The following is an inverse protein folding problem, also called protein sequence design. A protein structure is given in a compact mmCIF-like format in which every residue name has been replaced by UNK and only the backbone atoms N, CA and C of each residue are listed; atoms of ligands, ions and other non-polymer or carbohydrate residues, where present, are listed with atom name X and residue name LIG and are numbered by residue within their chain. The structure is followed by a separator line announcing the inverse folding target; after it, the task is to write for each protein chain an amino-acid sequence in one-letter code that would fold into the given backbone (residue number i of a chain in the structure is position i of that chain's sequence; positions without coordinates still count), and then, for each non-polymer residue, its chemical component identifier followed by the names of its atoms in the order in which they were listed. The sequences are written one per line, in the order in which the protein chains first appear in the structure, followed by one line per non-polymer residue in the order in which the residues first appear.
data_IF_411551829717
#
_entry.id   IF_411551829717
#
_cell.length_a   1.000
_cell.length_b   1.000
_cell.length_c   1.000
_cell.angle_alpha   90.00
_cell.angle_beta   90.00
_cell.angle_gamma   90.00
#
_symmetry.space_group_name_H-M   'P 1'
#
loop_
_entity.id
_entity.type
_entity.pdbx_description
1 polymer ?
#
# COMPACT_ATOMS: atom_id res chain seq x y z
N UNK A 1 -11.33 5.99 41.42
CA UNK A 1 -10.86 5.20 40.77
C UNK A 1 -9.75 5.63 40.11
N UNK A 2 -8.34 4.68 39.76
CA UNK A 2 -7.38 5.35 39.41
C UNK A 2 -6.87 5.03 37.91
N UNK A 3 -6.86 5.27 36.94
CA UNK A 3 -5.88 4.58 35.65
C UNK A 3 -4.30 4.98 35.74
N UNK A 4 -3.52 4.09 35.59
CA UNK A 4 -2.21 4.16 35.53
C UNK A 4 -1.79 4.93 34.26
N UNK A 5 -1.17 6.35 34.42
CA UNK A 5 -0.81 7.03 33.66
C UNK A 5 0.19 6.69 32.95
N UNK A 6 1.04 5.70 33.03
CA UNK A 6 1.98 4.77 32.08
C UNK A 6 1.07 3.91 31.19
N UNK A 7 0.16 3.21 31.76
CA UNK A 7 -0.26 2.66 30.79
C UNK A 7 -1.69 2.36 30.24
N UNK A 8 -2.41 3.20 30.78
CA UNK A 8 -3.75 3.08 30.74
C UNK A 8 -4.70 2.49 31.53
N UNK A 9 -3.91 1.27 32.46
CA UNK A 9 -4.86 0.43 32.93
C UNK A 9 -5.67 0.64 34.26
N UNK A 10 -6.95 0.52 34.46
CA UNK A 10 -7.77 0.79 35.27
C UNK A 10 -7.34 -0.08 36.55
N UNK A 11 -7.29 0.91 37.71
CA UNK A 11 -7.30 -0.13 39.19
C UNK A 11 -7.65 0.59 40.15
N UNK A 12 -8.18 -0.10 41.35
CA UNK A 12 -8.96 -0.11 42.32
C UNK A 12 -8.61 1.48 43.24
N UNK A 13 -9.72 1.64 43.55
CA UNK A 13 -8.76 2.87 44.96
C UNK A 13 -7.74 2.33 46.18
N UNK A 14 -7.47 2.92 46.11
CA UNK A 14 -6.09 2.75 46.82
C UNK A 14 -4.69 1.65 46.77
N UNK A 15 -4.80 1.57 45.72
CA UNK A 15 -3.82 0.59 45.20
C UNK A 15 -2.31 1.39 44.88
N UNK A 16 -1.18 1.31 45.78
CA UNK A 16 -0.25 1.72 45.17
C UNK A 16 0.72 1.08 44.16
N UNK A 17 0.43 0.96 43.28
CA UNK A 17 1.02 0.34 42.13
C UNK A 17 -0.06 -0.42 41.25
N UNK A 18 0.16 -0.27 39.56
CA UNK A 18 -0.27 -0.61 38.88
C UNK A 18 -0.69 -1.85 38.34
N UNK A 19 -1.51 -3.02 38.35
CA UNK A 19 -1.76 -4.37 38.61
C UNK A 19 -1.07 -4.89 37.28
N UNK A 20 -1.12 -3.69 36.70
CA UNK A 20 -0.96 -4.76 35.25
C UNK A 20 1.01 -4.17 34.22
N UNK A 21 1.29 -2.95 35.01
CA UNK A 21 2.43 -2.52 34.80
C UNK A 21 3.50 -2.52 35.67
N UNK A 22 3.11 -2.68 36.85
CA UNK A 22 3.84 -1.97 38.55
C UNK A 22 4.16 -1.05 38.80
N UNK A 23 4.12 0.00 37.74
CA UNK A 23 4.25 1.51 37.93
C UNK A 23 3.38 1.82 39.41
N UNK A 24 4.07 2.54 40.36
CA UNK A 24 3.24 3.61 41.33
C UNK A 24 2.48 4.73 40.58
N UNK A 25 1.25 4.47 41.37
CA UNK A 25 0.04 5.53 41.18
C UNK A 25 -0.26 6.57 42.54
N UNK A 26 0.36 7.73 41.87
CA UNK A 26 0.27 8.98 43.14
C UNK A 26 -1.37 9.19 43.93
N UNK A 27 -1.72 8.61 45.00
CA UNK A 27 -2.45 9.01 45.97
C UNK A 27 -3.11 10.46 46.28
N UNK A 28 -4.05 10.98 45.70
CA UNK A 28 -3.79 12.61 45.81
C UNK A 28 -4.90 12.44 46.76
N UNK A 29 -4.03 12.99 48.15
CA UNK A 29 -5.27 13.30 49.13
C UNK A 29 -4.94 14.97 49.57
N UNK A 30 -5.86 15.56 49.17
CA UNK A 30 -5.53 17.24 49.52
C UNK A 30 -6.14 17.26 51.20
N UNK A 31 -5.27 17.57 51.39
CA UNK A 31 -5.84 18.61 52.50
C UNK A 31 -4.97 19.82 53.11
N UNK A 32 -5.61 21.05 53.15
CA UNK A 32 -5.18 22.44 53.50
C UNK A 32 -4.64 22.52 54.80
N UNK A 33 -3.06 23.27 54.43
CA UNK A 33 -2.54 24.79 55.41
C UNK A 33 -1.77 24.49 56.70
N UNK A 34 -1.24 24.77 57.29
CA UNK A 34 -0.19 26.41 56.73
C UNK A 34 0.95 26.70 56.80
N UNK A 35 1.79 27.80 56.29
CA UNK A 35 3.20 28.02 57.05
C UNK A 35 3.55 28.08 57.80
N UNK A 36 4.61 28.17 58.36
CA UNK A 36 5.68 29.56 58.89
C UNK A 36 6.96 29.33 57.92
N UNK A 37 7.27 30.73 57.26
CA UNK A 37 8.61 31.73 57.81
C UNK A 37 9.74 31.58 57.50
N UNK A 38 10.69 32.10 56.58
CA UNK A 38 11.81 32.50 56.62
C UNK A 38 13.23 32.89 57.20
N UNK A 39 14.54 32.58 56.75
CA UNK A 39 15.62 33.25 57.25
C UNK A 39 16.35 32.91 58.47
N UNK A 40 18.09 32.43 58.66
CA UNK A 40 18.96 32.36 57.28
C UNK A 40 20.11 31.60 57.80
N UNK A 41 20.86 31.58 56.88
CA UNK A 41 22.23 30.72 57.35
C UNK A 41 22.71 31.34 58.45
N UNK A 42 24.12 30.90 59.38
CA UNK A 42 25.81 31.08 59.25
C UNK A 42 26.41 29.80 59.48
N UNK A 43 27.88 29.35 59.43
CA UNK A 43 28.78 29.90 58.86
C UNK A 43 29.70 28.76 59.61
N UNK A 44 30.94 29.08 58.75
CA UNK A 44 32.49 28.71 58.91
C UNK A 44 32.94 28.57 60.29
N UNK A 45 33.80 27.40 61.14
CA UNK A 45 34.42 27.44 61.87
C UNK A 45 35.93 26.67 61.78
N UNK A 46 36.60 26.27 61.76
CA UNK A 46 37.92 25.41 61.26
C UNK A 46 38.50 25.29 62.88
N UNK A 47 38.95 24.47 63.49
CA UNK A 47 40.28 23.93 64.21
C UNK A 47 40.06 23.93 65.54
N UNK A 48 40.20 22.69 66.23
CA UNK A 48 41.63 22.42 66.94
C UNK A 48 41.50 21.33 67.97
N UNK A 49 42.40 20.86 68.11
CA UNK A 49 42.53 19.74 69.31
C UNK A 49 41.56 18.59 70.20
N UNK A 50 42.08 17.49 70.05
CA UNK A 50 43.06 16.77 71.57
C UNK A 50 43.96 15.54 71.21
N UNK A 51 44.85 15.90 71.45
CA UNK A 51 45.80 14.27 70.93
C UNK A 51 45.54 13.37 72.30
N UNK A 52 46.74 12.18 71.71
CA UNK A 52 47.37 11.41 72.62
C UNK A 52 46.07 10.41 73.69
N UNK A 53 46.88 9.14 74.03
CA UNK A 53 47.83 8.41 73.77
C UNK A 53 47.72 6.94 73.34
N UNK A 54 48.05 5.78 72.75
CA UNK A 54 48.80 4.64 73.51
C UNK A 54 47.47 3.47 73.06
N UNK A 55 48.17 2.45 72.65
CA UNK A 55 49.09 1.29 72.94
C UNK A 55 49.03 0.21 71.56
N UNK A 56 51.10 -0.36 71.65
CA UNK A 56 51.53 -1.36 70.41
C UNK A 56 50.64 -2.23 70.53
N UNK A 57 50.69 -3.40 69.84
CA UNK A 57 51.91 -4.28 68.55
C UNK A 57 51.00 -5.24 67.84
N UNK A 58 50.99 -5.32 67.12
CA UNK A 58 52.04 -6.21 66.32
C UNK A 58 52.31 -5.62 64.54
N UNK A 59 53.05 -5.50 63.79
CA UNK A 59 53.08 -5.29 62.21
C UNK A 59 53.87 -6.18 61.28
N UNK A 60 52.87 -7.15 60.96
CA UNK A 60 53.59 -7.79 59.84
C UNK A 60 54.25 -6.34 58.40
N UNK A 61 55.58 -7.01 58.59
CA UNK A 61 56.46 -6.49 57.60
C UNK A 61 55.78 -5.83 55.91
N UNK A 62 55.97 -4.57 55.76
CA UNK A 62 55.48 -4.37 54.75
C UNK A 62 57.01 -4.69 53.39
N UNK A 63 56.56 -5.70 51.99
CA UNK A 63 56.90 -6.00 51.07
C UNK A 63 57.52 -4.71 50.54
N UNK A 64 59.08 -4.71 50.49
CA UNK A 64 59.77 -3.35 50.04
C UNK A 64 59.16 -3.07 48.76
N UNK A 65 59.23 -2.06 48.32
CA UNK A 65 58.76 -1.71 46.79
C UNK A 65 60.31 -2.01 45.57
N UNK A 66 59.77 -2.78 44.95
CA UNK A 66 60.81 -3.07 44.17
C UNK A 66 61.02 -1.96 43.14
N UNK A 67 62.43 -1.63 43.38
CA UNK A 67 63.39 -0.22 42.77
C UNK A 67 63.08 -0.40 40.93
N UNK A 68 61.90 -0.08 40.61
CA UNK A 68 61.64 -0.33 38.87
C UNK A 68 62.72 0.15 37.97
N UNK A 69 63.35 -0.74 37.12
CA UNK A 69 64.63 0.17 36.67
C UNK A 69 64.60 0.95 35.36
N UNK A 70 65.36 2.12 35.45
CA UNK A 70 64.98 3.33 34.03
C UNK A 70 64.10 2.57 33.44
N UNK A 71 64.84 1.35 32.93
CA UNK A 71 64.27 0.87 31.09
C UNK A 71 63.15 0.46 31.86
N UNK A 72 62.48 -0.54 32.44
CA UNK A 72 61.37 -0.62 32.82
C UNK A 72 60.43 0.38 32.70
N UNK A 73 60.52 1.81 33.57
CA UNK A 73 59.68 2.88 33.36
C UNK A 73 59.82 3.56 32.31
N UNK A 74 60.78 3.52 31.11
CA UNK A 74 61.04 4.10 30.12
C UNK A 74 59.89 3.17 28.98
N UNK A 75 60.11 1.83 29.09
CA UNK A 75 59.21 0.73 28.17
C UNK A 75 57.54 1.08 28.98
N UNK A 76 57.60 1.02 30.08
CA UNK A 76 56.29 1.20 31.10
C UNK A 76 55.26 2.60 30.30
N UNK A 77 56.41 3.91 30.42
CA UNK A 77 55.61 5.35 29.73
C UNK A 77 55.65 4.88 28.13
N UNK A 78 56.11 4.00 26.96
CA UNK A 78 56.15 3.83 25.63
C UNK A 78 54.60 3.24 25.75
N UNK A 79 54.96 1.80 26.39
CA UNK A 79 53.12 1.38 26.11
C UNK A 79 52.56 2.19 26.74
N UNK A 80 52.40 2.68 27.22
CA UNK A 80 51.25 4.25 27.81
C UNK A 80 50.93 4.91 27.15
N UNK A 81 52.04 5.68 25.92
CA UNK A 81 51.55 6.50 24.96
C UNK A 81 51.10 5.57 24.00
N UNK A 82 51.54 4.59 23.84
CA UNK A 82 51.10 3.69 22.02
C UNK A 82 49.27 3.15 22.79
N UNK A 83 49.10 2.70 23.98
CA UNK A 83 47.90 2.91 24.68
C UNK A 83 46.97 4.27 24.25
N UNK A 84 47.29 5.12 25.16
CA UNK A 84 46.58 6.70 24.20
C UNK A 84 46.71 6.99 22.58
N UNK A 85 47.41 6.26 22.30
CA UNK A 85 47.40 6.73 20.13
C UNK A 85 46.95 5.89 19.93
N UNK A 86 46.36 4.69 20.56
CA UNK A 86 45.65 3.17 19.93
C UNK A 86 44.31 3.68 20.56
N UNK A 87 44.22 4.47 21.70
CA UNK A 87 42.54 4.80 22.14
C UNK A 87 41.99 5.79 20.93
N UNK A 88 42.83 6.80 20.72
CA UNK A 88 42.40 7.77 19.84
C UNK A 88 42.14 7.40 18.53
N UNK A 89 42.86 6.75 18.26
CA UNK A 89 42.46 5.86 16.50
C UNK A 89 41.46 4.70 17.08
N UNK A 90 41.31 4.59 17.92
CA UNK A 90 39.85 4.28 18.54
C UNK A 90 38.59 4.30 18.54
N UNK A 91 39.14 5.15 19.14
CA UNK A 91 37.55 6.98 19.09
C UNK A 91 37.20 7.42 18.24
N UNK A 92 38.29 7.57 17.10
CA UNK A 92 38.20 8.40 15.78
C UNK A 92 37.31 7.07 15.04
N UNK A 93 37.91 5.95 14.86
CA UNK A 93 37.29 4.95 14.04
C UNK A 93 35.70 4.77 14.32
N UNK A 94 35.07 4.35 15.85
CA UNK A 94 34.35 4.20 16.50
C UNK A 94 33.55 5.47 15.99
N UNK A 95 33.79 6.47 15.88
CA UNK A 95 32.96 7.73 15.55
C UNK A 95 32.67 8.10 14.57
N UNK A 96 33.96 8.01 13.48
CA UNK A 96 33.57 8.12 11.94
C UNK A 96 33.50 7.28 11.30
N UNK A 97 34.04 6.02 10.90
CA UNK A 97 33.94 5.03 10.05
C UNK A 97 32.91 3.86 10.26
N UNK A 98 33.06 4.05 11.85
CA UNK A 98 32.05 2.63 12.34
C UNK A 98 31.04 3.46 12.84
N UNK A 99 30.68 4.39 12.71
CA UNK A 99 29.32 5.08 13.34
C UNK A 99 27.94 4.54 11.97
N UNK A 100 26.92 4.65 12.62
CA UNK A 100 25.49 4.34 11.82
C UNK A 100 25.27 5.36 11.20
N UNK A 101 26.10 6.53 11.12
CA UNK A 101 26.11 7.92 10.21
C UNK A 101 25.51 6.96 8.25
N UNK A 102 26.99 6.77 8.36
CA UNK A 102 27.10 6.08 6.76
C UNK A 102 26.23 5.35 6.25
N UNK A 103 25.86 4.17 6.97
CA UNK A 103 24.81 3.31 6.16
C UNK A 103 23.38 3.95 6.02
N UNK A 104 23.30 5.00 7.25
CA UNK A 104 21.59 5.92 7.22
C UNK A 104 21.74 6.76 5.65
N UNK A 105 22.77 7.63 5.74
CA UNK A 105 23.56 8.34 4.41
C UNK A 105 23.09 7.80 3.09
N UNK A 106 23.72 6.32 3.27
CA UNK A 106 23.74 5.80 1.75
C UNK A 106 22.23 5.18 1.27
N UNK A 107 21.71 4.66 2.46
CA UNK A 107 20.12 4.35 2.32
C UNK A 107 19.60 5.65 1.78
N UNK A 108 19.55 6.80 2.33
CA UNK A 108 18.28 7.65 2.49
C UNK A 108 18.70 8.33 1.04
N UNK A 109 20.91 8.14 0.58
CA UNK A 109 20.90 9.00 -0.85
C UNK A 109 20.00 8.00 -2.06
N UNK A 110 20.32 6.86 -1.66
CA UNK A 110 19.83 5.70 -2.82
C UNK A 110 18.13 6.49 -3.17
N UNK A 111 17.61 6.18 -1.82
CA UNK A 111 16.37 7.04 -2.34
C UNK A 111 16.21 8.58 -3.02
N UNK A 112 16.64 9.44 -2.31
CA UNK A 112 16.61 10.86 -3.34
C UNK A 112 17.49 10.57 -4.46
N UNK A 113 18.00 9.44 -4.80
CA UNK A 113 18.60 9.70 -6.44
C UNK A 113 17.60 8.53 -7.12
N UNK A 114 16.84 8.09 -6.69
CA UNK A 114 16.12 7.15 -7.46
C UNK A 114 16.37 5.58 -7.73
N UNK A 115 17.44 5.08 -7.01
CA UNK A 115 18.55 4.13 -6.89
C UNK A 115 17.35 2.68 -5.68
N UNK A 116 16.10 2.64 -5.72
CA UNK A 116 15.25 2.40 -5.62
C UNK A 116 15.63 0.56 -5.06
N UNK A 117 16.59 -0.07 -6.04
CA UNK A 117 16.76 -1.55 -5.87
C UNK A 117 18.24 -1.29 -4.68
N UNK A 118 19.35 -0.22 -4.45
CA UNK A 118 19.73 -0.28 -4.19
C UNK A 118 19.70 -0.34 -2.52
N UNK A 119 18.55 0.86 -2.32
CA UNK A 119 18.14 1.38 -0.90
C UNK A 119 16.74 0.15 -0.37
N UNK A 120 16.67 -0.83 -1.36
CA UNK A 120 16.15 -2.40 -0.97
C UNK A 120 16.85 -3.23 -0.30
N UNK A 121 18.46 -3.55 -1.13
CA UNK A 121 19.49 -3.79 -0.49
C UNK A 121 19.73 -3.12 1.37
N UNK A 122 20.00 -2.15 1.42
CA UNK A 122 20.49 -1.71 2.78
C UNK A 122 19.46 -1.98 3.85
N UNK A 123 18.31 -2.11 3.53
CA UNK A 123 16.93 -2.23 4.82
C UNK A 123 16.10 -3.48 3.99
N UNK A 124 15.79 -4.29 5.05
CA UNK A 124 14.89 -5.02 4.66
C UNK A 124 13.24 -4.32 4.57
N UNK A 125 12.72 -4.13 3.49
CA UNK A 125 11.48 -3.63 3.57
C UNK A 125 10.50 -3.82 4.01
N UNK A 126 10.34 -5.23 4.69
CA UNK A 126 9.65 -5.77 5.70
C UNK A 126 8.03 -6.38 5.04
N UNK A 127 8.42 -6.12 3.50
CA UNK A 127 6.74 -6.46 2.86
C UNK A 127 7.14 -7.81 1.83
N UNK A 128 6.16 -8.76 1.05
CA UNK A 128 6.30 -9.72 0.34
C UNK A 128 7.65 -9.64 -1.19
N UNK A 129 8.03 -9.89 -1.28
CA UNK A 129 8.58 -9.83 -2.91
C UNK A 129 7.82 -9.26 -3.91
N UNK A 130 7.07 -9.74 -3.88
CA UNK A 130 5.47 -9.49 -5.00
C UNK A 130 5.20 -7.87 -4.25
N UNK A 131 5.17 -7.40 -3.30
CA UNK A 131 4.89 -6.51 -2.83
C UNK A 131 5.85 -5.51 -3.27
N UNK A 132 7.00 -5.39 -3.47
CA UNK A 132 8.50 -4.93 -3.97
C UNK A 132 8.35 -3.91 -5.33
N UNK A 133 7.39 -4.38 -6.06
CA UNK A 133 6.73 -3.91 -7.37
C UNK A 133 7.13 -2.35 -8.16
N UNK A 134 7.08 -1.96 -7.28
CA UNK A 134 7.48 -0.29 -7.04
C UNK A 134 8.95 0.37 -6.72
N UNK A 135 9.72 -0.83 -6.39
CA UNK A 135 11.11 -0.74 -5.37
C UNK A 135 12.42 -0.99 -6.68
N UNK A 136 11.98 -0.39 -7.42
CA UNK A 136 12.95 -0.84 -8.77
C UNK A 136 13.26 0.57 -9.37
N UNK A 137 14.66 1.10 -9.95
CA UNK A 137 14.79 1.92 -10.14
C UNK A 137 13.98 3.22 -11.26
N UNK A 138 13.36 1.90 -12.31
CA UNK A 138 12.15 2.76 -12.79
C UNK A 138 11.59 3.36 -12.60
N UNK A 139 10.71 3.00 -11.12
CA UNK A 139 9.76 4.27 -10.72
C UNK A 139 10.24 5.67 -10.06
N UNK A 140 12.13 5.41 -10.20
CA UNK A 140 12.28 6.27 -9.53
C UNK A 140 13.50 7.23 -10.45
N UNK A 141 13.03 6.80 -11.90
CA UNK A 141 13.36 7.47 -13.03
C UNK A 141 13.92 8.48 -13.29
N UNK A 142 12.88 9.61 -13.03
CA UNK A 142 12.31 10.91 -13.18
C UNK A 142 13.18 11.72 -12.15
N UNK A 143 14.05 12.51 -12.52
CA UNK A 143 14.80 13.14 -10.78
C UNK A 143 13.63 14.75 -10.77
N UNK A 144 12.20 14.73 -11.53
CA UNK A 144 11.80 15.78 -10.90
C UNK A 144 10.40 15.01 -10.21
N UNK A 145 10.38 14.00 -9.83
CA UNK A 145 9.11 12.82 -8.79
C UNK A 145 9.94 12.34 -7.81
N UNK A 146 11.56 12.62 -7.54
CA UNK A 146 12.12 12.31 -6.31
C UNK A 146 11.88 13.13 -5.48
N UNK A 147 12.55 12.57 -3.99
CA UNK A 147 12.23 13.58 -3.28
C UNK A 147 13.69 14.47 -3.15
N UNK A 148 12.74 15.70 -2.40
CA UNK A 148 14.09 17.07 -2.15
C UNK A 148 14.71 17.56 -0.92
N UNK A 149 15.58 18.53 -1.27
CA UNK A 149 15.83 19.23 0.18
C UNK A 149 16.38 18.14 1.62
N UNK A 150 16.97 16.99 1.15
CA UNK A 150 16.64 15.72 2.49
C UNK A 150 17.83 16.03 3.63
N UNK A 151 17.56 16.28 4.51
CA UNK A 151 18.20 16.34 5.93
C UNK A 151 18.39 15.29 6.67
N UNK A 152 19.39 14.93 7.23
CA UNK A 152 19.17 13.94 8.23
C UNK A 152 19.84 14.72 9.62
N UNK A 153 19.00 14.11 10.73
CA UNK A 153 19.58 14.62 12.32
C UNK A 153 20.56 13.98 12.44
N UNK A 154 21.25 14.45 13.82
CA UNK A 154 21.75 13.68 14.41
C UNK A 154 21.43 12.32 14.89
N UNK A 155 22.45 11.12 14.86
CA UNK A 155 21.37 9.77 14.67
C UNK A 155 21.92 10.10 16.93
N UNK A 156 20.61 9.77 17.75
CA UNK A 156 20.67 9.42 19.22
C UNK A 156 19.92 8.32 19.54
N UNK A 157 20.96 7.58 20.57
CA UNK A 157 20.17 6.31 20.85
C UNK A 157 18.95 7.61 22.16
N UNK A 158 17.66 6.81 21.80
CA UNK A 158 16.34 7.12 22.21
C UNK A 158 16.34 6.47 23.70
N UNK A 159 16.51 7.26 24.74
CA UNK A 159 16.84 6.36 25.99
C UNK A 159 15.59 5.54 26.76
N UNK A 160 14.09 5.47 26.01
CA UNK A 160 13.18 5.04 26.34
C UNK A 160 13.11 3.38 25.51
N UNK A 161 13.53 3.09 24.18
CA UNK A 161 13.38 2.44 23.73
C UNK A 161 14.84 1.60 23.20
N UNK A 162 15.94 2.08 23.54
CA UNK A 162 17.11 1.77 23.57
C UNK A 162 17.78 1.86 22.24
N UNK A 163 16.82 1.86 21.19
CA UNK A 163 17.17 1.95 19.44
C UNK A 163 18.13 3.47 19.41
N UNK A 164 18.98 3.47 18.02
CA UNK A 164 19.29 4.33 17.59
C UNK A 164 18.57 4.81 17.09
N UNK A 165 17.94 5.95 16.72
CA UNK A 165 17.15 7.29 15.94
C UNK A 165 17.66 8.05 15.45
N UNK A 166 16.91 8.36 14.17
CA UNK A 166 17.27 9.73 13.21
C UNK A 166 16.25 9.92 12.72
N UNK A 167 15.56 11.45 12.49
CA UNK A 167 14.91 12.42 11.51
C UNK A 167 15.03 12.39 10.41
N UNK A 168 14.65 11.74 9.22
CA UNK A 168 14.93 12.26 8.01
C UNK A 168 14.15 13.14 7.27
N UNK A 169 14.02 14.37 7.17
CA UNK A 169 13.29 15.56 6.67
C UNK A 169 13.40 16.04 4.94
N UNK A 170 12.83 16.00 4.25
CA UNK A 170 12.48 16.03 3.03
C UNK A 170 11.18 16.49 2.25
N UNK A 171 11.56 17.12 1.56
CA UNK A 171 9.87 17.94 0.42
C UNK A 171 9.59 16.75 -1.02
N UNK A 172 8.23 16.08 -0.91
CA UNK A 172 7.76 15.86 -2.38
C UNK A 172 6.59 16.71 -2.56
N UNK A 173 6.89 17.07 -4.01
CA UNK A 173 6.11 18.06 -4.88
C UNK A 173 6.29 18.92 -4.21
N UNK A 174 6.62 19.62 -2.90
CA UNK A 174 7.39 20.72 -2.41
C UNK A 174 6.70 20.62 -1.10
N UNK A 175 5.97 20.03 -0.48
CA UNK A 175 5.33 19.57 0.59
C UNK A 175 6.65 19.22 1.18
N UNK A 176 6.55 19.61 2.88
CA UNK A 176 7.67 18.89 3.87
C UNK A 176 7.11 18.10 4.74
N UNK A 177 7.81 16.86 4.53
CA UNK A 177 7.75 15.55 5.47
C UNK A 177 9.03 15.18 6.19
N UNK A 178 8.70 14.29 7.10
CA UNK A 178 9.66 13.80 7.53
C UNK A 178 9.39 12.27 7.95
N UNK A 179 10.37 11.36 8.34
CA UNK A 179 10.40 9.94 8.49
C UNK A 179 11.59 9.55 9.74
N UNK A 180 11.18 8.99 10.73
CA UNK A 180 11.79 8.32 11.36
C UNK A 180 12.30 7.33 11.48
N UNK A 181 14.05 7.18 11.14
CA UNK A 181 14.67 5.56 10.63
C UNK A 181 15.28 5.40 11.91
N UNK A 182 15.16 4.33 11.77
CA UNK A 182 15.95 3.62 13.49
C UNK A 182 17.03 2.45 13.26
N UNK A 183 18.29 2.28 13.50
CA UNK A 183 19.45 1.32 13.10
C UNK A 183 19.29 0.95 14.42
N UNK A 184 19.87 -0.71 13.90
CA UNK A 184 20.44 -1.75 14.49
C UNK A 184 21.94 -2.27 14.66
N UNK A 185 22.80 -2.82 15.16
CA UNK A 185 24.07 -3.09 15.43
C UNK A 185 23.98 -4.87 14.33
N UNK A 186 24.43 -4.80 13.40
CA UNK A 186 24.12 -5.78 12.32
C UNK A 186 25.65 -6.95 12.90
N UNK A 187 26.13 -6.87 14.00
CA UNK A 187 27.62 -7.44 14.25
C UNK A 187 28.36 -6.75 14.27
N UNK A 188 29.73 -7.18 14.56
CA UNK A 188 31.29 -6.67 14.86
C UNK A 188 32.26 -6.80 13.55
N UNK A 189 32.32 -5.52 13.12
CA UNK A 189 33.68 -5.22 12.42
C UNK A 189 35.18 -5.12 13.41
N UNK A 190 36.21 -6.15 12.99
CA UNK A 190 37.34 -5.88 13.22
C UNK A 190 37.30 -6.61 14.66
N UNK A 191 36.48 -7.14 15.13
CA UNK A 191 36.70 -8.25 16.54
C UNK A 191 35.86 -6.93 17.54
N UNK A 192 35.98 -5.51 17.39
CA UNK A 192 35.58 -4.63 18.32
C UNK A 192 34.21 -3.80 17.74
N UNK A 193 34.27 -3.05 16.77
CA UNK A 193 33.41 -1.83 16.22
C UNK A 193 32.11 -2.61 15.61
N UNK A 194 30.71 -1.94 16.09
CA UNK A 194 29.52 -2.18 16.02
C UNK A 194 29.26 -2.03 14.36
N UNK A 195 29.37 -2.88 13.17
CA UNK A 195 28.52 -2.87 11.75
C UNK A 195 27.27 -2.48 12.71
N UNK A 196 26.96 -1.43 11.55
CA UNK A 196 25.05 -0.77 11.54
C UNK A 196 24.67 -1.41 10.33
N UNK A 197 23.36 -1.42 10.63
CA UNK A 197 21.94 -1.62 9.25
C UNK A 197 21.01 -0.93 10.31
N UNK A 198 20.44 -0.27 8.49
CA UNK A 198 18.89 0.28 8.88
C UNK A 198 17.66 -0.48 9.01
N UNK A 199 17.05 0.02 10.17
CA UNK A 199 16.14 -1.73 10.48
C UNK A 199 14.98 -1.30 10.00
N UNK A 200 14.60 0.11 10.07
CA UNK A 200 13.05 0.69 9.40
C UNK A 200 13.46 1.01 7.85
N UNK A 201 12.25 0.88 7.19
CA UNK A 201 12.39 0.89 6.18
C UNK A 201 11.65 2.60 5.66
N UNK A 202 11.57 3.31 5.44
CA UNK A 202 11.17 4.46 4.37
C UNK A 202 9.95 4.00 3.54
N UNK A 203 9.21 3.26 3.66
CA UNK A 203 8.35 3.55 3.08
C UNK A 203 6.81 4.17 3.02
N UNK A 204 6.45 4.44 2.30
CA UNK A 204 4.94 4.60 2.19
C UNK A 204 4.12 3.87 1.44
N UNK A 205 2.67 3.93 1.50
CA UNK A 205 1.93 3.21 1.06
C UNK A 205 0.76 4.23 -0.46
N UNK A 206 0.71 4.03 -1.49
CA UNK A 206 0.02 4.49 -2.41
C UNK A 206 -1.49 3.74 -2.23
N UNK A 207 -2.10 4.54 -2.62
CA UNK A 207 -3.98 3.92 -2.86
C UNK A 207 -4.08 4.23 -4.20
N UNK A 208 -4.32 3.11 -4.95
CA UNK A 208 -4.91 3.07 -6.42
C UNK A 208 -6.01 2.58 -6.23
N UNK A 209 -7.70 3.42 -6.80
CA UNK A 209 -9.00 2.68 -6.97
C UNK A 209 -8.91 2.62 -8.30
N UNK A 210 -8.89 1.28 -8.83
CA UNK A 210 -9.65 1.02 -10.16
C UNK A 210 -11.05 0.08 -10.11
N UNK A 211 -11.56 -0.17 -11.36
CA UNK A 211 -13.02 -1.00 -11.75
C UNK A 211 -12.50 -2.21 -10.87
N UNK A 212 -13.06 -3.10 -10.21
CA UNK A 212 -13.12 -4.61 -10.02
C UNK A 212 -12.77 -5.52 -10.96
N UNK A 213 -12.98 -5.07 -12.50
CA UNK A 213 -13.11 -6.10 -13.38
C UNK A 213 -11.46 -5.62 -13.70
N UNK A 214 -10.58 -5.25 -13.11
CA UNK A 214 -9.26 -4.61 -13.70
C UNK A 214 -8.13 -4.78 -12.42
N UNK A 215 -6.70 -5.14 -12.76
CA UNK A 215 -5.98 -4.91 -12.10
C UNK A 215 -4.23 -4.19 -12.67
N UNK A 216 -4.46 -4.41 -13.33
CA UNK A 216 -3.28 -4.00 -13.72
C UNK A 216 -3.13 -2.48 -14.46
N UNK A 217 -2.19 -2.14 -13.91
CA UNK A 217 -1.82 -0.10 -14.04
C UNK A 217 -0.36 -0.18 -14.29
N UNK A 218 -0.12 1.27 -14.72
CA UNK A 218 1.34 1.34 -15.09
C UNK A 218 1.59 2.47 -13.93
N UNK A 219 2.54 2.46 -13.08
CA UNK A 219 2.87 3.72 -12.08
C UNK A 219 4.52 4.08 -12.49
N UNK A 220 4.51 5.24 -12.70
CA UNK A 220 5.49 5.87 -13.59
C UNK A 220 5.98 4.88 -14.63
N UNK A 221 5.40 4.61 -15.35
CA UNK A 221 6.02 3.23 -16.55
C UNK A 221 6.62 2.27 -16.02
N UNK A 222 6.03 1.74 -14.50
CA UNK A 222 6.24 0.46 -14.43
C UNK A 222 4.92 -0.47 -14.22
N UNK A 223 4.74 -1.34 -15.00
CA UNK A 223 3.46 -2.30 -15.21
C UNK A 223 3.33 -3.34 -13.83
N UNK A 224 2.37 -3.14 -13.03
CA UNK A 224 2.33 -3.50 -11.66
C UNK A 224 0.70 -4.69 -11.54
N UNK A 225 0.38 -5.56 -11.60
CA UNK A 225 -0.41 -6.61 -10.85
C UNK A 225 -0.68 -6.13 -9.51
N UNK A 226 -1.99 -5.38 -9.77
CA UNK A 226 -2.51 -5.16 -8.18
C UNK A 226 -2.83 -6.01 -7.03
N UNK A 227 -3.03 -6.67 -7.78
CA UNK A 227 -3.33 -8.61 -7.04
C UNK A 227 -2.80 -9.03 -6.45
N UNK A 228 -1.37 -8.72 -6.91
CA UNK A 228 -0.18 -9.17 -6.05
C UNK A 228 0.61 -8.52 -5.69
N UNK A 229 0.84 -6.82 -5.79
CA UNK A 229 1.41 -5.88 -5.44
C UNK A 229 1.22 -5.41 -4.15
N UNK A 230 -0.18 -5.44 -4.05
CA UNK A 230 -0.94 -4.71 -2.85
C UNK A 230 -0.63 -5.45 -1.91
N UNK A 231 -0.25 -5.11 -0.24
CA UNK A 231 -0.21 -5.07 0.95
C UNK A 231 -1.68 -5.13 1.44
N UNK A 232 -2.52 -4.52 0.81
CA UNK A 232 -3.94 -4.77 1.40
C UNK A 232 -5.09 -3.83 0.39
N UNK A 233 -6.10 -4.53 0.85
CA UNK A 233 -7.47 -4.14 -0.24
C UNK A 233 -8.73 -3.78 0.49
N UNK A 234 -9.32 -2.57 0.22
CA UNK A 234 -11.05 -2.68 0.30
C UNK A 234 -11.57 -1.96 -0.52
N UNK A 235 -13.16 -2.27 -0.68
CA UNK A 235 -13.89 -1.23 -1.38
C UNK A 235 -13.81 0.28 -1.44
N UNK A 236 -13.44 0.75 -2.52
CA UNK A 236 -13.03 2.32 -2.90
C UNK A 236 -14.73 3.28 -2.08
N UNK A 237 -13.66 4.34 -1.18
CA UNK A 237 -14.65 5.36 -0.44
C UNK A 237 -14.75 5.94 -2.32
N UNK A 238 -15.75 7.15 -2.10
CA UNK A 238 -16.24 7.93 -3.07
C UNK A 238 -14.80 8.82 -2.69
N UNK A 239 -14.55 9.68 -4.22
CA UNK A 239 -13.25 11.17 -3.44
C UNK A 239 -14.11 12.24 -3.34
N UNK A 240 -13.20 12.96 -2.85
CA UNK A 240 -14.04 14.74 -2.41
C UNK A 240 -14.53 15.21 -3.45
N UNK A 241 -14.70 14.83 -4.20
CA UNK A 241 -15.02 15.56 -5.66
C UNK A 241 -15.63 14.63 -6.45
N UNK A 242 -16.98 13.62 -6.55
CA UNK A 242 -17.15 12.88 -7.78
C UNK A 242 -17.50 13.30 -8.90
N UNK A 243 -17.42 12.61 -9.99
CA UNK A 243 -17.88 12.18 -11.23
C UNK A 243 -19.12 11.90 -11.09
N UNK A 244 -20.63 12.31 -11.47
CA UNK A 244 -21.92 11.87 -11.92
C UNK A 244 -21.83 10.26 -12.45
N UNK A 245 -20.75 10.14 -13.22
CA UNK A 245 -21.10 9.20 -14.05
C UNK A 245 -19.85 8.52 -14.08
N UNK A 246 -19.88 8.21 -12.85
CA UNK A 246 -18.62 6.56 -12.35
C UNK A 246 -19.48 6.49 -11.00
N UNK A 247 -19.67 5.08 -11.03
CA UNK A 247 -19.84 4.29 -9.64
C UNK A 247 -19.12 4.05 -8.79
N UNK A 248 -18.34 4.72 -8.26
CA UNK A 248 -17.57 4.37 -7.38
C UNK A 248 -17.59 3.14 -6.12
N UNK A 249 -19.05 2.86 -6.03
CA UNK A 249 -19.29 0.82 -5.42
C UNK A 249 -18.14 -0.20 -6.44
N UNK A 250 -18.12 -0.07 -7.30
CA UNK A 250 -17.26 -1.03 -8.44
C UNK A 250 -16.26 -0.49 -8.33
N UNK A 251 -15.24 0.15 -7.77
CA UNK A 251 -14.06 -0.03 -7.42
C UNK A 251 -13.51 -0.64 -6.29
N UNK A 252 -12.49 -1.05 -6.25
CA UNK A 252 -11.44 -1.57 -5.48
C UNK A 252 -10.00 -0.53 -5.15
N UNK A 253 -9.86 -0.22 -4.13
CA UNK A 253 -8.45 0.30 -3.55
C UNK A 253 -7.99 -0.25 -2.88
N UNK A 254 -6.67 -0.65 -3.76
CA UNK A 254 -5.61 -1.23 -3.33
C UNK A 254 -4.19 -0.26 -2.62
N UNK A 255 -3.80 -1.08 -1.61
CA UNK A 255 -2.62 -0.26 -0.59
C UNK A 255 -0.94 -1.00 -1.16
N UNK A 256 -0.28 -0.16 -1.95
CA UNK A 256 0.87 -0.75 -2.93
C UNK A 256 2.01 0.24 -1.55
N UNK A 257 2.85 -0.75 -1.48
CA UNK A 257 4.28 -0.12 -0.58
C UNK A 257 4.97 0.38 -2.02
N UNK A 258 5.31 1.85 -1.68
CA UNK A 258 6.75 2.39 -2.55
C UNK A 258 7.41 3.32 -1.13
N UNK A 259 8.31 3.61 -2.17
CA UNK A 259 9.47 4.81 -1.72
C UNK A 259 8.95 6.05 -2.06
N UNK A 260 8.74 6.91 -0.90
CA UNK A 260 8.90 8.22 -1.37
C UNK A 260 9.09 9.48 -2.36
N UNK A 261 7.58 9.62 -2.66
CA UNK A 261 8.00 10.39 -3.94
C UNK A 261 6.64 10.56 -4.84
N UNK A 262 6.60 11.04 -6.04
CA UNK A 262 5.43 11.69 -6.75
C UNK A 262 5.53 10.30 -7.87
N UNK A 263 3.99 9.80 -7.89
CA UNK A 263 3.97 8.65 -8.91
C UNK A 263 3.09 9.35 -9.52
N UNK A 264 3.02 9.07 -11.17
CA UNK A 264 1.78 8.81 -12.11
C UNK A 264 1.38 7.88 -12.54
N UNK A 265 0.15 7.07 -12.02
CA UNK A 265 -0.95 6.10 -11.81
C UNK A 265 -1.69 6.16 -13.49
N UNK A 266 -1.28 5.61 -13.95
CA UNK A 266 -2.40 5.28 -14.61
C UNK A 266 -3.13 3.68 -15.38
N UNK A 267 -3.32 3.41 -16.35
CA UNK A 267 -3.59 2.09 -16.66
C UNK A 267 -2.14 1.20 -17.65
N UNK A 268 -1.83 0.08 -17.61
CA UNK A 268 -1.28 -0.32 -18.33
C UNK A 268 -1.65 -0.07 -20.00
N UNK A 269 0.15 -0.32 -20.32
CA UNK A 269 -0.63 -0.16 -21.90
C UNK A 269 -1.88 -1.54 -22.46
N UNK A 270 -2.61 -0.99 -22.64
CA UNK A 270 -3.90 -2.03 -23.14
C UNK A 270 -4.46 -1.75 -24.70
N UNK A 271 -4.31 -2.49 -25.18
CA UNK A 271 -5.48 -2.60 -27.03
C UNK A 271 -7.09 -2.15 -26.67
N UNK A 272 -7.50 -2.18 -25.39
CA UNK A 272 -8.88 -2.01 -24.95
C UNK A 272 -9.36 -1.47 -24.02
N UNK A 273 -8.73 -0.31 -23.75
CA UNK A 273 -9.12 0.52 -22.64
C UNK A 273 -8.17 1.58 -22.46
N UNK A 274 -8.28 2.85 -22.42
CA UNK A 274 -7.17 3.74 -22.03
C UNK A 274 -7.41 4.71 -20.75
N UNK A 275 -7.06 5.55 -20.13
CA UNK A 275 -7.66 6.48 -19.53
C UNK A 275 -6.45 7.78 -19.38
N UNK A 276 -6.57 8.51 -18.30
CA UNK A 276 -6.09 9.90 -17.62
C UNK A 276 -5.33 9.11 -16.71
N UNK A 277 -4.01 9.62 -16.53
CA UNK A 277 -2.73 9.54 -15.73
C UNK A 277 -3.48 10.41 -14.34
N UNK A 278 -3.43 9.86 -13.00
CA UNK A 278 -3.59 10.57 -12.12
C UNK A 278 -2.15 10.32 -11.53
N UNK A 279 -2.03 11.90 -10.85
CA UNK A 279 -0.86 12.30 -10.38
C UNK A 279 -0.89 11.69 -8.92
N UNK A 280 -0.14 11.25 -7.63
CA UNK A 280 0.28 10.97 -6.46
C UNK A 280 1.32 11.11 -5.84
N UNK A 281 1.07 11.55 -4.89
CA UNK A 281 2.50 11.48 -3.96
C UNK A 281 1.75 10.89 -2.64
N UNK A 282 2.84 10.76 -1.46
CA UNK A 282 3.01 10.14 -0.19
C UNK A 282 1.45 10.61 1.09
N UNK A 283 0.76 11.84 0.17
CA UNK A 283 -0.54 12.06 0.71
C UNK A 283 -1.58 10.49 0.80
N UNK A 284 -2.68 11.26 2.10
CA UNK A 284 -3.45 9.63 1.84
C UNK A 284 -4.72 9.87 0.86
N UNK A 285 -4.48 10.68 0.01
CA UNK A 285 -5.51 10.49 -1.40
C UNK A 285 -4.95 9.39 -2.46
N UNK A 286 -6.35 8.49 -2.60
CA UNK A 286 -6.09 7.31 -3.75
C UNK A 286 -6.15 7.94 -4.76
N UNK A 287 -5.28 7.20 -5.70
CA UNK A 287 -5.38 7.71 -7.40
C UNK A 287 -6.75 6.85 -7.72
N UNK A 288 -7.82 7.88 -8.00
CA UNK A 288 -9.16 7.03 -9.35
C UNK A 288 -8.66 6.61 -10.67
N UNK A 289 -8.43 5.81 -11.28
CA UNK A 289 -8.61 5.42 -12.39
C UNK A 289 -9.80 4.91 -13.18
N UNK A 290 -10.43 5.81 -13.83
CA UNK A 290 -11.57 5.60 -14.82
C UNK A 290 -11.50 4.97 -16.13
N UNK A 291 -11.37 4.48 -16.71
CA UNK A 291 -11.36 3.77 -18.44
C UNK A 291 -12.42 3.85 -19.14
N UNK A 292 -11.56 4.57 -20.02
CA UNK A 292 -12.28 4.54 -21.44
C UNK A 292 -12.59 3.50 -22.43
N UNK A 293 -13.58 3.31 -23.21
CA UNK A 293 -13.13 2.01 -23.99
C UNK A 293 -12.73 2.48 -25.24
N UNK A 294 -12.10 2.08 -25.59
CA UNK A 294 -11.57 1.73 -26.98
C UNK A 294 -12.49 1.30 -28.30
N UNK A 295 -12.21 1.21 -29.56
CA UNK A 295 -12.51 1.44 -30.78
C UNK A 295 -12.63 -0.38 -30.75
N UNK A 296 -11.23 -1.13 -30.51
CA UNK A 296 -10.94 -2.28 -30.17
C UNK A 296 -11.74 -3.69 -29.55
N UNK A 297 -11.46 -2.26 -28.35
CA UNK A 297 -13.01 -3.75 -27.27
C UNK A 297 -13.98 -3.57 -27.69
N UNK A 298 -14.98 -1.97 -28.86
CA UNK A 298 -16.22 -2.15 -28.96
C UNK A 298 -16.43 -3.20 -30.02
N UNK A 299 -15.21 -3.21 -30.82
CA UNK A 299 -15.30 -3.93 -32.05
C UNK A 299 -15.00 -5.17 -31.83
N UNK A 300 -14.96 -6.11 -30.78
CA UNK A 300 -14.55 -7.30 -30.23
C UNK A 300 -16.11 -7.69 -29.53
N UNK A 301 -16.73 -6.77 -28.68
CA UNK A 301 -17.86 -7.00 -28.12
C UNK A 301 -18.64 -7.12 -28.75
N UNK A 302 -19.11 -6.06 -30.39
CA UNK A 302 -19.94 -6.34 -31.28
C UNK A 302 -19.85 -7.66 -32.44
N UNK A 303 -18.64 -8.32 -32.08
CA UNK A 303 -18.12 -9.67 -33.11
C UNK A 303 -18.57 -10.51 -32.49
N UNK A 304 -19.13 -10.81 -30.81
CA UNK A 304 -19.48 -11.46 -29.90
C UNK A 304 -21.05 -11.80 -30.10
N UNK A 305 -21.65 -10.37 -30.20
CA UNK A 305 -23.03 -9.35 -30.45
C UNK A 305 -23.18 -10.55 -31.83
N UNK A 306 -22.44 -10.04 -33.17
CA UNK A 306 -22.43 -10.65 -34.40
C UNK A 306 -23.06 -12.41 -34.26
N UNK A 307 -21.84 -12.60 -33.89
CA UNK A 307 -21.99 -14.73 -33.77
C UNK A 307 -23.34 -14.74 -33.16
N UNK A 308 -24.13 -14.06 -32.16
CA UNK A 308 -25.32 -14.25 -31.54
C UNK A 308 -26.51 -14.10 -32.11
N UNK A 309 -25.94 -12.96 -32.83
CA UNK A 309 -27.43 -12.29 -34.02
C UNK A 309 -27.35 -14.01 -35.16
N UNK A 310 -26.04 -14.33 -35.81
CA UNK A 310 -26.18 -15.20 -36.36
C UNK A 310 -26.50 -16.23 -36.11
N UNK A 311 -25.98 -16.52 -34.77
CA UNK A 311 -26.70 -18.26 -34.20
C UNK A 311 -28.50 -18.16 -34.01
N UNK A 312 -28.70 -17.14 -33.59
CA UNK A 312 -30.28 -17.11 -33.52
C UNK A 312 -31.52 -16.80 -34.61
N UNK A 313 -30.51 -15.79 -35.71
CA UNK A 313 -31.03 -16.18 -37.21
C UNK A 313 -30.87 -17.25 -38.24
N UNK A 314 -30.15 -18.03 -37.65
CA UNK A 314 -29.78 -19.51 -38.27
C UNK A 314 -31.05 -20.36 -37.80
N UNK A 315 -31.62 -20.48 -36.95
CA UNK A 315 -32.68 -20.85 -36.09
C UNK A 315 -33.77 -21.07 -37.02
N UNK A 316 -34.74 -22.26 -37.03
CA UNK A 316 -35.73 -22.44 -37.64
C UNK A 316 -37.12 -23.34 -36.82
N UNK A 317 -36.16 -23.02 -35.30
CA UNK A 317 -37.41 -23.53 -34.15
C UNK A 317 -38.86 -22.07 -34.09
N UNK A 318 -40.01 -22.37 -33.08
CA UNK A 318 -40.31 -21.68 -32.94
C UNK A 318 -39.82 -20.02 -32.01
N UNK A 319 -39.01 -20.66 -31.36
CA UNK A 319 -38.28 -20.01 -30.28
C UNK A 319 -37.27 -20.68 -29.79
N UNK A 320 -36.19 -19.73 -29.19
CA UNK A 320 -34.84 -20.19 -28.85
C UNK A 320 -34.57 -19.41 -27.71
N UNK A 321 -34.03 -19.87 -26.79
CA UNK A 321 -33.68 -18.95 -25.69
C UNK A 321 -32.32 -18.17 -25.94
N UNK A 322 -32.51 -16.86 -25.44
CA UNK A 322 -31.78 -15.61 -25.18
C UNK A 322 -31.66 -15.15 -26.97
N UNK A 323 -32.97 -15.32 -27.90
CA UNK A 323 -33.09 -14.56 -29.16
C UNK A 323 -34.08 -13.99 -29.13
N UNK A 324 -35.10 -13.40 -27.94
CA UNK A 324 -36.09 -12.85 -27.96
C UNK A 324 -36.40 -11.75 -29.14
N UNK A 325 -35.27 -10.85 -29.46
CA UNK A 325 -35.39 -9.81 -30.41
C UNK A 325 -35.80 -10.56 -32.22
N UNK A 326 -35.79 -12.09 -32.13
CA UNK A 326 -36.20 -12.83 -33.16
C UNK A 326 -37.12 -14.26 -33.27
N UNK A 327 -37.48 -14.17 -32.28
CA UNK A 327 -38.51 -15.17 -31.59
C UNK A 327 -39.86 -15.11 -32.44
N UNK A 328 -40.37 -14.04 -32.55
CA UNK A 328 -41.52 -14.17 -32.95
C UNK A 328 -42.70 -14.14 -32.30
N UNK A 329 -44.07 -13.96 -32.66
CA UNK A 329 -45.20 -13.96 -32.26
C UNK A 329 -46.10 -15.69 -32.59
N UNK A 330 -45.12 -16.78 -32.80
CA UNK A 330 -46.29 -17.95 -32.84
C UNK A 330 -47.05 -18.64 -31.86
N UNK A 331 -47.60 -18.58 -31.71
CA UNK A 331 -49.00 -19.37 -31.51
C UNK A 331 -48.69 -21.04 -31.29
N UNK A 332 -48.79 -20.44 -29.71
CA UNK A 332 -48.95 -22.35 -28.84
C UNK A 332 -50.17 -23.02 -29.17
N UNK A 333 -51.05 -22.75 -30.00
CA UNK A 333 -52.16 -23.50 -29.98
C UNK A 333 -52.08 -24.35 -30.85
N UNK A 334 -52.49 -26.18 -30.58
CA UNK A 334 -52.50 -27.78 -30.97
C UNK A 334 -52.85 -27.77 -33.13
N UNK A 335 -53.85 -26.41 -33.17
CA UNK A 335 -54.65 -26.55 -34.23
C UNK A 335 -53.60 -26.10 -35.45
N UNK A 336 -53.01 -24.50 -34.87
CA UNK A 336 -51.81 -24.00 -35.67
C UNK A 336 -50.32 -24.91 -36.16
N UNK A 337 -50.21 -24.22 -37.50
CA UNK A 337 -48.42 -25.17 -37.61
C UNK A 337 -47.75 -24.27 -38.39
N UNK A 338 -46.66 -24.41 -38.24
CA UNK A 338 -45.59 -23.19 -39.22
C UNK A 338 -44.60 -23.92 -39.59
N UNK A 339 -44.12 -23.40 -40.60
CA UNK A 339 -42.91 -24.08 -41.45
C UNK A 339 -42.17 -23.57 -42.14
N UNK A 340 -41.21 -23.56 -42.76
CA UNK A 340 -40.28 -22.37 -43.30
C UNK A 340 -40.20 -21.20 -43.11
N UNK A 341 -39.39 -21.17 -41.70
CA UNK A 341 -39.18 -20.41 -40.67
C UNK A 341 -37.74 -19.78 -41.37
N UNK A 342 -37.57 -18.18 -41.77
CA UNK A 342 -36.53 -17.52 -41.97
C UNK A 342 -36.51 -16.44 -41.18
N UNK A 343 -35.41 -16.08 -40.91
CA UNK A 343 -34.62 -14.52 -40.08
C UNK A 343 -34.16 -14.19 -40.74
N UNK A 344 -34.30 -12.37 -40.33
CA UNK A 344 -32.98 -11.62 -41.05
C UNK A 344 -33.02 -10.73 -40.07
N UNK A 345 -31.75 -10.49 -39.66
CA UNK A 345 -31.41 -9.44 -39.02
C UNK A 345 -31.17 -8.05 -40.24
N UNK A 346 -32.03 -7.14 -39.69
CA UNK A 346 -32.00 -5.67 -40.77
C UNK A 346 -31.41 -4.84 -40.61
N UNK A 347 -30.53 -4.35 -39.50
CA UNK A 347 -29.61 -3.45 -38.99
C UNK A 347 -28.36 -4.13 -38.68
N UNK A 348 -27.36 -3.31 -38.54
CA UNK A 348 -26.13 -3.26 -38.08
C UNK A 348 -26.57 -3.50 -36.33
N UNK A 349 -25.96 -4.15 -35.55
CA UNK A 349 -26.20 -4.27 -33.98
C UNK A 349 -24.91 -2.80 -34.14
N UNK A 350 -25.21 -1.62 -33.14
CA UNK A 350 -24.38 -0.88 -32.06
C UNK A 350 -24.50 -1.40 -30.51
N UNK A 351 -23.37 -0.43 -30.07
CA UNK A 351 -23.29 -0.73 -28.48
C UNK A 351 -24.14 0.84 -27.71
N UNK A 352 -25.04 0.12 -27.54
CA UNK A 352 -26.04 1.95 -26.90
C UNK A 352 -25.50 2.02 -25.57
N UNK A 353 -25.41 1.05 -24.54
CA UNK A 353 -24.19 1.19 -23.72
C UNK A 353 -23.15 0.50 -23.32
N UNK A 354 -22.10 1.01 -23.01
CA UNK A 354 -21.22 0.15 -21.97
C UNK A 354 -20.66 0.74 -21.14
N UNK A 355 -20.88 -0.06 -19.54
CA UNK A 355 -20.04 0.09 -18.56
C UNK A 355 -18.62 -0.21 -18.06
N UNK A 356 -17.61 0.43 -18.41
CA UNK A 356 -16.84 -0.27 -17.47
C UNK A 356 -16.49 -0.87 -16.04
N UNK A 357 -17.13 0.04 -15.55
CA UNK A 357 -17.27 -0.16 -14.31
C UNK A 357 -17.96 -1.65 -13.39
N UNK A 358 -19.18 -1.89 -13.87
CA UNK A 358 -19.51 -3.04 -13.68
C UNK A 358 -19.24 -4.38 -14.93
N UNK A 359 -18.46 -3.69 -15.73
CA UNK A 359 -18.48 -4.07 -17.03
C UNK A 359 -19.53 -4.73 -17.56
N UNK A 360 -20.92 -4.10 -18.00
CA UNK A 360 -22.18 -4.64 -18.78
C UNK A 360 -22.27 -3.68 -19.96
N UNK A 361 -22.83 -4.18 -20.92
CA UNK A 361 -22.98 -3.70 -22.15
C UNK A 361 -24.20 -3.82 -22.21
N UNK A 362 -25.01 -3.29 -23.56
CA UNK A 362 -26.32 -3.61 -24.01
C UNK A 362 -26.63 -2.99 -25.59
N UNK A 363 -26.79 -3.62 -26.37
CA UNK A 363 -27.03 -2.92 -27.89
C UNK A 363 -27.87 -1.92 -28.08
N UNK A 364 -27.93 -1.27 -28.91
CA UNK A 364 -29.11 -0.45 -29.59
C UNK A 364 -30.14 -1.76 -29.81
N UNK A 365 -31.60 -1.44 -30.26
CA UNK A 365 -32.66 -2.46 -30.71
C UNK A 365 -31.83 -2.89 -32.14
N UNK A 366 -32.15 -4.37 -32.15
CA UNK A 366 -31.86 -5.75 -33.02
C UNK A 366 -33.34 -5.12 -33.90
N UNK A 367 -33.65 -5.08 -34.94
CA UNK A 367 -34.94 -5.29 -35.78
C UNK A 367 -34.73 -6.85 -36.09
N UNK A 368 -35.62 -7.59 -36.52
CA UNK A 368 -35.46 -8.69 -37.03
C UNK A 368 -36.83 -8.80 -37.98
N UNK A 369 -36.82 -9.55 -39.33
CA UNK A 369 -37.94 -10.02 -40.52
C UNK A 369 -37.85 -11.35 -40.12
N UNK A 370 -38.80 -11.94 -39.86
CA UNK A 370 -39.44 -13.35 -40.01
C UNK A 370 -40.29 -13.34 -41.16
N UNK A 371 -39.96 -14.52 -42.26
CA UNK A 371 -41.04 -14.95 -43.02
C UNK A 371 -41.39 -16.33 -43.00
N UNK A 372 -42.88 -16.80 -42.92
CA UNK A 372 -42.91 -18.63 -42.45
C UNK A 372 -43.90 -18.66 -42.62
N UNK A 373 -44.38 -19.87 -43.54
CA UNK A 373 -45.49 -20.36 -44.06
C UNK A 373 -46.16 -21.14 -42.61
N UNK A 374 -47.52 -20.85 -42.66
CA UNK A 374 -48.93 -21.52 -41.47
C UNK A 374 -49.93 -21.83 -42.17
N UNK A 375 -50.28 -22.39 -41.51
CA UNK A 375 -52.08 -23.30 -41.34
C UNK A 375 -52.89 -23.66 -40.26
N UNK A 376 -54.29 -22.90 -40.07
CA UNK A 376 -54.46 -22.78 -38.88
C UNK A 376 -55.39 -24.33 -38.63
N UNK A 377 -55.52 -25.18 -40.12
CA UNK A 377 -55.81 -26.56 -39.69
C UNK A 377 -55.21 -27.73 -40.74
N UNK A 378 -55.37 -28.83 -40.05
CA UNK A 378 -54.20 -29.74 -41.24
C UNK A 378 -54.77 -30.02 -42.27
N UNK A 379 -56.25 -29.62 -42.68
CA UNK A 379 -56.39 -29.88 -44.01
C UNK A 379 -56.82 -28.62 -44.58
N UNK A 380 -56.20 -27.66 -44.36
CA UNK A 380 -56.01 -26.28 -44.70
C UNK A 380 -55.08 -25.99 -45.93
N UNK A 381 -54.73 -24.96 -46.91
CA UNK A 381 -53.40 -25.78 -47.81
C UNK A 381 -52.17 -23.76 -46.58
N UNK A 382 -51.39 -24.11 -47.16
CA UNK A 382 -50.15 -23.31 -46.18
C UNK A 382 -49.94 -21.92 -46.78
N UNK A 383 -50.34 -20.73 -46.04
CA UNK A 383 -50.07 -19.75 -46.51
C UNK A 383 -48.87 -19.08 -46.31
N UNK A 384 -48.08 -18.07 -47.01
CA UNK A 384 -47.04 -17.43 -46.36
C UNK A 384 -47.79 -16.43 -46.16
N UNK A 385 -46.81 -15.71 -44.76
CA UNK A 385 -46.94 -15.09 -43.81
C UNK A 385 -45.48 -14.23 -43.63
N UNK A 386 -45.49 -13.20 -43.03
CA UNK A 386 -44.06 -12.61 -42.28
C UNK A 386 -44.67 -11.10 -40.78
N UNK A 387 -43.79 -11.54 -40.38
CA UNK A 387 -43.95 -10.47 -38.86
C UNK A 387 -42.58 -9.91 -38.66
N UNK A 388 -42.40 -9.12 -38.18
CA UNK A 388 -41.44 -8.18 -37.78
C UNK A 388 -40.86 -8.53 -35.89
N UNK A 389 -39.77 -8.94 -35.51
CA UNK A 389 -39.79 -8.81 -34.00
C UNK A 389 -38.58 -8.15 -33.61
N UNK A 390 -38.01 -7.71 -32.54
CA UNK A 390 -37.06 -6.75 -31.92
C UNK A 390 -36.82 -6.96 -30.29
N UNK A 391 -35.38 -6.36 -29.97
CA UNK A 391 -35.26 -6.79 -28.91
C UNK A 391 -33.51 -6.30 -28.66
N UNK A 392 -32.99 -6.21 -27.42
CA UNK A 392 -31.52 -5.78 -27.50
C UNK A 392 -30.81 -7.44 -26.92
N UNK A 393 -29.09 -7.05 -27.28
CA UNK A 393 -28.52 -7.90 -26.31
C UNK A 393 -27.99 -7.70 -25.53
N UNK A 394 -28.10 -7.70 -24.26
CA UNK A 394 -27.14 -7.38 -23.05
C UNK A 394 -26.15 -8.39 -22.67
N UNK A 395 -25.27 -8.08 -21.87
CA UNK A 395 -24.06 -8.88 -21.55
C UNK A 395 -23.04 -8.33 -20.55
N UNK A 396 -22.19 -9.05 -20.35
CA UNK A 396 -21.00 -8.47 -19.33
C UNK A 396 -19.38 -8.61 -20.06
N UNK A 397 -18.47 -7.94 -19.46
CA UNK A 397 -17.04 -8.26 -20.11
C UNK A 397 -16.25 -8.02 -18.64
N UNK A 398 -15.04 -8.87 -18.96
CA UNK A 398 -13.94 -9.09 -17.91
C UNK A 398 -12.87 -8.52 -18.51
N UNK A 399 -12.15 -7.95 -17.96
CA UNK A 399 -10.63 -7.55 -18.63
C UNK A 399 -9.46 -7.79 -17.82
N UNK A 400 -8.64 -8.96 -17.56
CA UNK A 400 -7.28 -9.28 -16.74
C UNK A 400 -6.56 -9.79 -17.68
N UNK A 401 -5.24 -9.16 -17.52
CA UNK A 401 -4.14 -9.29 -17.76
C UNK A 401 -4.29 -9.27 -19.50
N UNK A 402 -4.86 -8.14 -20.20
CA UNK A 402 -4.81 -8.29 -21.90
C UNK A 402 -6.01 -9.08 -22.51
N UNK A 403 -6.52 -10.17 -21.35
CA UNK A 403 -7.95 -10.74 -22.23
C UNK A 403 -8.68 -10.64 -21.58
N UNK A 404 -9.63 -10.38 -22.97
CA UNK A 404 -10.85 -9.79 -22.99
C UNK A 404 -11.77 -11.10 -23.08
N UNK A 405 -12.73 -11.35 -21.98
CA UNK A 405 -13.68 -12.40 -22.08
C UNK A 405 -15.50 -11.27 -21.96
N UNK A 406 -16.01 -11.81 -23.37
CA UNK A 406 -17.24 -11.06 -23.26
C UNK A 406 -18.43 -12.39 -23.25
N UNK A 407 -19.55 -12.54 -22.43
CA UNK A 407 -20.20 -13.70 -21.91
C UNK A 407 -21.59 -12.46 -22.20
N UNK A 408 -22.51 -13.44 -23.04
CA UNK A 408 -23.77 -13.17 -23.42
C UNK A 408 -24.45 -14.53 -22.92
N UNK A 409 -25.59 -14.36 -22.03
CA UNK A 409 -26.29 -15.30 -21.48
C UNK A 409 -27.46 -15.59 -22.18
N UNK A 410 -27.65 -17.26 -22.34
CA UNK A 410 -28.66 -17.82 -23.39
C UNK A 410 -29.59 -17.81 -22.73
N UNK A 411 -29.93 -17.24 -21.78
CA UNK A 411 -31.83 -17.05 -21.25
C UNK A 411 -32.15 -15.12 -21.76
N UNK A 412 -32.89 -15.11 -22.17
CA UNK A 412 -33.73 -13.33 -21.94
C UNK A 412 -33.94 -13.61 -20.99
N UNK A 413 -33.26 -12.46 -19.93
CA UNK A 413 -33.67 -12.59 -18.46
C UNK A 413 -34.64 -11.48 -18.62
N UNK A 414 -35.61 -11.82 -17.87
CA UNK A 414 -37.39 -11.82 -17.75
C UNK A 414 -36.68 -10.46 -16.83
N UNK A 415 -36.92 -8.74 -17.45
CA UNK A 415 -36.54 -8.10 -16.24
C UNK A 415 -37.72 -7.66 -15.65
N UNK A 416 -38.34 -8.68 -14.86
CA UNK A 416 -39.04 -8.94 -14.09
C UNK A 416 -38.63 -9.08 -12.48
N UNK A 417 -37.61 -8.21 -12.15
CA UNK A 417 -36.92 -7.92 -11.16
C UNK A 417 -37.24 -6.65 -9.96
N UNK A 418 -38.41 -6.26 -9.48
CA UNK A 418 -38.15 -5.27 -8.24
C UNK A 418 -39.16 -3.66 -8.73
N UNK A 419 -40.31 -4.06 -7.94
CA UNK A 419 -40.83 -2.62 -7.49
C UNK A 419 -40.98 -2.84 -6.18
#
# INVERSE_FOLDING_TARGET
MIFCTSCGARNDDGTRFCISCGHALQTQNNVTAPLPTAVPMPGVRSLADVADATDATDAAAPTAPQKMSRRMMIILCAIGALIIVLAAVFLTLRSTVFSPQGPLNSYVSAIAEGDYEKASKLVDPGVENDARALMVNKAGENESRRIKNVEISSINQNRVTGKWEATVSYSVDGVQKSSQVTMESAGKKLLFFDSWKVASPMLTTLKIAVPKTMTNVSVNGVDIDLSKAATDKSDASEPDDPSSDVDYSEMTEYSVPAYPGVYNVGFADSQYVTGNEVKINDAAKAAYLVPEATDKLKSEILSQVQKRIDDCTASSALSKDGCSFSNGSFSSSSSMAYTNIKRTATNTPEIAELDLMSGSFTTTTIQTTITYQERYYSDQPWENDSENDSGTISGTISLSNEKLTVDIPNTDEDSDGGW
#
